data_IF_617227094612
#
_entry.id   IF_617227094612
#
_cell.length_a   1.000
_cell.length_b   1.000
_cell.length_c   1.000
_cell.angle_alpha   90.00
_cell.angle_beta   90.00
_cell.angle_gamma   90.00
#
_symmetry.space_group_name_H-M   'P 1'
#
loop_
_entity.id
_entity.type
_entity.pdbx_description
1 polymer ?
#
# COMPACT_ATOMS: atom_id res chain seq x y z
N UNK A 1 -18.09 7.29 2.03
CA UNK A 1 -16.62 7.09 2.12
C UNK A 1 -16.39 6.67 0.36
N UNK A 2 -16.02 7.82 -0.30
CA UNK A 2 -15.77 7.65 -1.54
C UNK A 2 -14.53 6.68 -2.37
N UNK A 3 -14.73 6.45 -3.25
CA UNK A 3 -13.66 5.66 -4.10
C UNK A 3 -12.98 6.61 -4.97
N UNK A 4 -12.45 7.15 -5.38
CA UNK A 4 -11.91 8.46 -5.98
C UNK A 4 -10.35 7.61 -6.85
N UNK A 5 -11.32 7.69 -8.71
CA UNK A 5 -10.28 7.65 -9.66
C UNK A 5 -10.37 8.98 -10.13
N UNK A 6 -9.75 9.22 -11.16
CA UNK A 6 -8.45 8.96 -11.46
C UNK A 6 -7.90 10.37 -12.20
N UNK A 7 -6.18 10.45 -12.00
CA UNK A 7 -5.92 11.02 -13.16
C UNK A 7 -4.14 10.85 -13.55
N UNK A 8 -3.88 9.75 -14.85
CA UNK A 8 -2.38 9.29 -14.78
C UNK A 8 -2.41 8.25 -14.45
N UNK A 9 -1.96 6.84 -16.15
CA UNK A 9 -1.69 5.32 -15.79
C UNK A 9 -2.30 4.71 -14.91
N UNK A 10 -3.39 3.55 -15.13
CA UNK A 10 -4.00 2.36 -14.12
C UNK A 10 -4.92 2.79 -13.41
N UNK A 11 -6.61 2.32 -13.74
CA UNK A 11 -7.49 2.23 -12.89
C UNK A 11 -7.07 1.37 -12.16
N UNK A 12 -6.66 2.01 -10.90
CA UNK A 12 -6.41 1.12 -9.58
C UNK A 12 -7.24 1.74 -8.76
N UNK A 13 -7.60 0.55 -7.78
CA UNK A 13 -8.53 1.23 -6.57
C UNK A 13 -8.16 1.73 -5.54
N UNK A 14 -8.52 3.05 -4.63
CA UNK A 14 -7.60 3.66 -3.86
C UNK A 14 -8.97 3.87 -2.87
N UNK A 15 -8.30 3.71 -1.32
CA UNK A 15 -9.72 4.39 -0.58
C UNK A 15 -8.25 5.10 0.24
N UNK A 16 -8.97 6.39 1.06
CA UNK A 16 -8.49 7.02 1.95
C UNK A 16 -9.03 6.84 3.14
N UNK A 17 -7.90 6.92 4.19
CA UNK A 17 -8.32 6.88 5.23
C UNK A 17 -7.77 6.77 6.34
N UNK A 18 -7.45 6.70 7.72
CA UNK A 18 -6.79 6.97 9.15
C UNK A 18 -6.92 5.63 9.77
N UNK A 19 -5.60 5.06 10.02
CA UNK A 19 -4.66 3.98 11.20
C UNK A 19 -4.59 5.11 12.14
N UNK A 20 -4.79 4.52 13.04
CA UNK A 20 -4.81 5.40 14.52
C UNK A 20 -4.75 6.73 14.31
N UNK A 21 -3.45 7.59 14.67
CA UNK A 21 -3.59 9.29 13.77
C UNK A 21 -2.71 9.41 12.41
N UNK A 22 -2.34 8.28 12.25
CA UNK A 22 -1.70 7.79 10.73
C UNK A 22 -2.80 8.41 9.62
N UNK A 23 -3.03 9.35 8.50
CA UNK A 23 -3.89 9.82 7.38
C UNK A 23 -2.88 9.16 6.52
N UNK A 24 -3.59 7.75 5.23
CA UNK A 24 -2.80 7.11 4.61
C UNK A 24 -3.87 6.98 3.19
N UNK A 25 -3.25 6.32 2.40
CA UNK A 25 -4.46 5.95 0.81
C UNK A 25 -3.56 4.70 1.17
N UNK A 26 -4.82 3.57 0.91
CA UNK A 26 -4.67 2.15 0.67
C UNK A 26 -4.61 1.75 -0.70
N UNK A 27 -3.97 0.99 -1.51
CA UNK A 27 -4.54 0.66 -2.79
C UNK A 27 -4.56 -1.06 -2.72
N UNK A 28 -5.82 -0.98 -3.57
CA UNK A 28 -6.74 -2.30 -3.12
C UNK A 28 -6.18 -2.87 -4.50
N UNK A 29 -5.65 -4.16 -4.10
CA UNK A 29 -5.04 -5.48 -5.10
C UNK A 29 -5.24 -6.78 -4.72
N UNK A 30 -6.84 -7.11 -5.35
CA UNK A 30 -6.86 -8.77 -4.70
C UNK A 30 -6.62 -9.56 -5.70
N UNK A 31 -5.23 -9.38 -6.55
CA UNK A 31 -3.99 -9.91 -6.86
C UNK A 31 -2.83 -10.20 -6.07
N UNK A 32 -2.92 -9.60 -5.23
CA UNK A 32 -1.29 -9.54 -4.44
C UNK A 32 -1.27 -10.70 -3.45
N UNK A 33 -0.41 -11.45 -2.83
CA UNK A 33 -0.81 -12.63 -2.12
C UNK A 33 -0.25 -11.96 -0.92
N UNK A 34 0.66 -10.80 -0.94
CA UNK A 34 0.88 -10.16 0.24
C UNK A 34 0.46 -8.55 0.06
N UNK A 35 0.59 -7.74 1.37
CA UNK A 35 0.09 -6.50 1.46
C UNK A 35 1.49 -5.87 1.52
N UNK A 36 1.59 -4.62 1.34
CA UNK A 36 3.05 -3.56 1.38
C UNK A 36 2.39 -2.49 2.57
N UNK A 37 3.12 -2.22 2.77
CA UNK A 37 3.14 -0.72 3.85
C UNK A 37 4.36 -0.28 3.93
N UNK A 38 4.64 1.24 3.37
CA UNK A 38 5.35 1.90 3.22
C UNK A 38 6.56 2.15 4.91
N UNK A 39 7.95 2.43 4.62
CA UNK A 39 8.72 2.19 5.73
C UNK A 39 8.42 3.80 6.65
N UNK A 40 7.84 4.54 6.13
CA UNK A 40 6.99 5.81 7.08
C UNK A 40 5.76 5.96 7.42
N UNK A 41 5.19 4.74 6.98
CA UNK A 41 3.72 4.80 7.96
C UNK A 41 4.13 3.77 8.84
N UNK A 42 5.07 2.93 8.64
CA UNK A 42 5.63 2.22 10.30
C UNK A 42 6.19 2.43 10.97
N UNK A 43 6.73 3.77 10.52
CA UNK A 43 7.75 4.71 11.37
C UNK A 43 6.69 5.50 12.23
N UNK A 44 6.17 6.39 11.61
CA UNK A 44 4.97 6.70 12.15
C UNK A 44 3.87 6.34 13.40
N UNK A 45 3.81 5.01 12.52
CA UNK A 45 2.17 4.13 13.57
C UNK A 45 3.73 3.79 14.83
N UNK A 46 4.73 3.61 15.17
CA UNK A 46 5.57 3.20 15.86
C UNK A 46 5.61 1.50 16.05
N UNK A 47 5.28 1.16 14.84
CA UNK A 47 5.23 -0.73 14.90
C UNK A 47 6.39 -1.00 14.96
N UNK A 48 6.51 -2.24 15.87
CA UNK A 48 7.95 -2.97 16.11
C UNK A 48 8.21 -3.69 14.54
N UNK A 49 9.47 -3.82 13.98
CA UNK A 49 9.67 -4.64 12.75
C UNK A 49 10.68 -5.36 13.25
N UNK A 50 10.11 -6.47 12.86
CA UNK A 50 10.78 -8.23 13.11
C UNK A 50 11.83 -8.12 11.91
N UNK A 51 13.24 -8.50 11.71
CA UNK A 51 13.77 -8.62 11.10
C UNK A 51 13.08 -9.99 9.79
N UNK A 52 13.72 -9.79 8.60
CA UNK A 52 13.38 -11.21 7.91
C UNK A 52 14.65 -11.53 6.96
N UNK A 53 14.67 -12.52 6.53
CA UNK A 53 15.22 -12.85 4.84
C UNK A 53 14.58 -12.35 4.04
N UNK A 54 15.69 -11.26 3.17
CA UNK A 54 15.20 -11.04 1.86
C UNK A 54 14.44 -11.70 1.16
N UNK A 55 13.47 -11.34 0.55
CA UNK A 55 12.57 -11.70 -0.43
C UNK A 55 12.38 -11.46 -1.85
N UNK A 56 12.62 -12.03 -2.78
CA UNK A 56 12.50 -11.30 -3.85
C UNK A 56 10.73 -11.08 -4.64
N UNK A 57 10.35 -10.22 -4.67
CA UNK A 57 9.09 -10.26 -5.02
C UNK A 57 8.47 -9.47 -6.10
N UNK A 58 8.32 -10.18 -6.80
CA UNK A 58 7.66 -9.70 -7.86
C UNK A 58 5.90 -8.64 -8.30
N UNK A 59 6.13 -7.49 -7.95
CA UNK A 59 5.59 -6.18 -8.04
C UNK A 59 5.28 -5.82 -9.72
N UNK A 60 3.63 -6.03 -9.86
CA UNK A 60 3.44 -5.51 -10.88
C UNK A 60 3.85 -4.29 -11.08
N UNK A 61 4.29 -3.81 -12.38
CA UNK A 61 4.61 -2.81 -12.84
C UNK A 61 3.78 -1.72 -13.87
N UNK A 62 2.60 -2.82 -13.82
CA UNK A 62 1.61 -1.65 -14.72
C UNK A 62 1.71 -2.23 -16.40
N UNK A 63 3.09 -2.22 -16.86
CA UNK A 63 3.26 -2.72 -18.08
C UNK A 63 3.20 -4.08 -18.59
N UNK A 64 2.59 -4.29 -20.09
CA UNK A 64 2.09 -5.46 -20.41
C UNK A 64 3.69 -5.85 -21.57
#
# INVERSE_FOLDING_TARGET
>A
MGVLGSMGEYQTMKVEGKIAHVDLLVLIDSGASHNFISPKVTTALGLAITPMPSKSIKLGDGHK
#
